data_IF_330093274669
#
_entry.id   IF_330093274669
#
_cell.length_a   1.000
_cell.length_b   1.000
_cell.length_c   1.000
_cell.angle_alpha   90.00
_cell.angle_beta   90.00
_cell.angle_gamma   90.00
#
_symmetry.space_group_name_H-M   'P 1'
#
loop_
_entity.id
_entity.type
_entity.pdbx_description
1 polymer ?
#
# COMPACT_ATOMS: atom_id res chain seq x y z
N UNK A 1 28.24 6.48 -26.55
CA UNK A 1 27.11 7.13 -24.97
C UNK A 1 27.86 5.93 -23.57
N UNK A 2 28.59 7.08 -22.70
CA UNK A 2 29.22 6.45 -21.50
C UNK A 2 28.67 5.79 -20.52
N UNK A 3 28.63 4.69 -20.00
CA UNK A 3 28.27 4.08 -19.36
C UNK A 3 28.09 4.56 -17.67
N UNK A 4 27.04 5.31 -17.26
CA UNK A 4 27.58 6.20 -16.18
C UNK A 4 28.04 4.71 -14.78
N UNK A 5 28.99 5.24 -13.94
CA UNK A 5 29.53 3.90 -13.17
C UNK A 5 28.24 3.41 -12.45
N UNK A 6 28.15 2.23 -11.88
CA UNK A 6 26.84 1.44 -11.44
C UNK A 6 26.63 1.86 -10.29
N UNK A 7 27.63 3.01 -8.98
CA UNK A 7 27.35 3.42 -8.03
C UNK A 7 26.48 4.83 -8.40
N UNK A 8 27.22 6.00 -9.28
CA UNK A 8 25.69 7.04 -9.58
C UNK A 8 24.76 6.37 -9.79
N UNK A 9 24.47 5.30 -10.70
CA UNK A 9 22.89 4.77 -10.98
C UNK A 9 22.30 4.10 -9.56
N UNK A 10 22.83 3.47 -8.38
CA UNK A 10 22.40 3.02 -7.28
C UNK A 10 22.08 3.92 -6.49
N UNK A 11 23.00 5.70 -6.80
CA UNK A 11 22.61 6.66 -6.00
C UNK A 11 21.85 7.50 -6.38
N UNK A 12 21.14 7.55 -7.48
CA UNK A 12 20.18 8.00 -8.21
C UNK A 12 18.88 7.31 -7.69
N UNK A 13 18.74 5.82 -7.94
CA UNK A 13 17.92 4.87 -7.41
C UNK A 13 17.39 5.15 -6.14
N UNK A 14 18.22 5.36 -5.54
CA UNK A 14 17.96 5.24 -3.82
C UNK A 14 17.54 6.83 -3.44
N UNK A 15 18.09 8.03 -4.36
CA UNK A 15 17.49 8.94 -4.20
C UNK A 15 16.09 9.18 -4.73
N UNK A 16 15.73 8.43 -5.74
CA UNK A 16 14.49 8.34 -6.05
C UNK A 16 13.32 7.78 -5.39
N UNK A 17 13.98 6.55 -4.15
CA UNK A 17 13.25 5.96 -3.56
C UNK A 17 12.92 6.63 -2.29
N UNK A 18 13.34 7.96 -1.82
CA UNK A 18 13.62 8.97 -0.81
C UNK A 18 12.42 9.85 -1.40
N UNK A 19 12.16 10.35 -1.85
CA UNK A 19 11.22 10.88 -2.82
C UNK A 19 10.17 10.83 -2.93
N UNK A 20 9.75 9.56 -3.60
CA UNK A 20 9.08 8.88 -3.72
C UNK A 20 8.10 8.62 -2.33
N UNK A 21 8.70 8.17 -1.08
CA UNK A 21 8.62 8.69 -0.56
C UNK A 21 8.17 9.67 0.82
N UNK A 22 8.69 10.38 0.26
CA UNK A 22 8.67 11.78 1.12
C UNK A 22 7.13 12.14 -0.04
N UNK A 23 6.51 12.09 -1.17
CA UNK A 23 5.58 12.07 -1.60
C UNK A 23 4.69 11.42 -1.42
N UNK A 24 4.57 10.38 -1.03
CA UNK A 24 4.05 9.83 -0.23
C UNK A 24 2.96 10.32 1.52
N UNK A 25 3.86 10.82 1.86
CA UNK A 25 3.92 11.63 3.33
C UNK A 25 3.25 12.77 3.02
N UNK A 26 3.81 13.54 1.98
CA UNK A 26 2.83 14.72 1.59
C UNK A 26 1.79 14.95 1.32
N UNK A 27 1.43 14.02 -0.23
CA UNK A 27 -0.12 13.23 -0.10
C UNK A 27 -0.59 12.54 0.91
N UNK A 28 -0.52 12.20 1.82
CA UNK A 28 -1.03 11.77 3.01
C UNK A 28 -2.04 12.61 4.33
N UNK A 29 -0.76 13.78 4.13
CA UNK A 29 -0.62 15.17 5.08
C UNK A 29 -1.76 16.12 4.63
N UNK A 30 -1.60 16.52 3.38
CA UNK A 30 -2.01 17.00 2.34
C UNK A 30 -4.01 16.40 1.92
N UNK A 31 -4.04 15.18 1.82
CA UNK A 31 -5.41 14.75 1.68
C UNK A 31 -5.87 14.45 2.81
N UNK A 32 -5.56 14.29 3.76
CA UNK A 32 -6.25 14.44 5.16
C UNK A 32 -5.88 12.98 5.50
N UNK A 33 -5.21 12.53 6.59
CA UNK A 33 -4.44 11.57 7.28
C UNK A 33 -5.77 9.99 7.30
N UNK A 34 -6.90 10.72 7.48
CA UNK A 34 -7.96 9.91 8.04
C UNK A 34 -8.75 9.18 6.07
N UNK A 35 -8.59 10.40 4.67
CA UNK A 35 -9.03 10.27 4.38
C UNK A 35 -7.72 9.49 2.85
N UNK A 36 -6.43 9.95 3.37
CA UNK A 36 -5.31 10.12 1.92
C UNK A 36 -4.64 8.65 1.72
N UNK A 37 -4.95 7.65 2.75
CA UNK A 37 -4.26 6.45 2.16
C UNK A 37 -3.94 6.02 0.80
N UNK A 38 -5.21 6.51 0.07
CA UNK A 38 -5.78 5.67 -1.04
C UNK A 38 -4.77 6.44 -2.01
N UNK A 39 -5.08 7.74 -2.09
CA UNK A 39 -4.22 8.96 -2.82
C UNK A 39 -2.84 8.99 -2.59
N UNK A 40 -2.42 8.75 -1.04
CA UNK A 40 -0.62 8.53 -1.27
C UNK A 40 -0.34 7.16 -1.69
N UNK A 41 -1.21 6.12 -1.73
CA UNK A 41 -0.45 5.15 -2.26
C UNK A 41 -0.46 5.35 -3.92
N UNK A 42 -1.83 5.82 -4.32
CA UNK A 42 -1.47 5.72 -6.04
C UNK A 42 -0.36 7.20 -6.46
N UNK A 43 -0.27 8.39 -5.97
CA UNK A 43 0.83 8.96 -5.90
C UNK A 43 2.47 8.35 -5.87
N UNK A 44 2.54 7.25 -5.23
CA UNK A 44 3.65 6.84 -5.32
C UNK A 44 3.73 5.66 -6.22
N UNK A 45 2.88 4.97 -6.65
CA UNK A 45 2.67 4.43 -8.08
C UNK A 45 2.66 4.76 -9.04
N UNK A 46 1.97 6.27 -9.12
CA UNK A 46 2.34 6.83 -10.21
C UNK A 46 3.90 7.68 -10.71
N UNK A 47 4.54 8.23 -9.43
CA UNK A 47 6.01 8.19 -9.19
C UNK A 47 6.87 7.04 -9.76
N UNK A 48 6.40 5.94 -9.29
CA UNK A 48 7.69 5.19 -9.38
C UNK A 48 7.26 4.74 -11.18
N UNK A 49 6.19 4.49 -11.32
CA UNK A 49 5.93 4.38 -12.69
C UNK A 49 6.85 5.75 -13.71
N UNK A 50 6.13 6.58 -13.57
CA UNK A 50 7.00 7.51 -14.17
C UNK A 50 8.27 7.76 -14.44
N UNK A 51 8.91 7.02 -13.50
CA UNK A 51 10.93 7.06 -13.33
C UNK A 51 11.18 5.59 -13.79
N UNK A 52 10.48 4.85 -14.50
CA UNK A 52 11.14 3.36 -15.03
C UNK A 52 11.33 2.37 -13.66
N UNK A 53 11.30 2.63 -12.70
CA UNK A 53 11.13 1.43 -11.31
C UNK A 53 10.71 0.31 -11.92
N UNK A 54 9.74 -0.04 -12.82
CA UNK A 54 9.43 -0.56 -13.62
C UNK A 54 9.29 -1.45 -14.93
N UNK A 55 8.98 -2.52 -15.35
CA UNK A 55 9.39 -2.65 -16.55
C UNK A 55 8.36 -1.64 -17.83
N UNK A 56 8.19 -1.25 -18.98
CA UNK A 56 7.42 -0.82 -18.96
C UNK A 56 6.52 -1.32 -19.65
N UNK A 57 4.88 -1.28 -18.44
CA UNK A 57 3.55 -2.00 -18.79
C UNK A 57 3.41 -0.52 -19.85
N UNK A 58 3.22 -0.75 -20.97
CA UNK A 58 2.93 0.07 -22.54
C UNK A 58 1.57 1.39 -21.73
N UNK A 59 1.86 2.26 -21.58
CA UNK A 59 0.83 3.50 -21.30
C UNK A 59 1.52 4.70 -21.99
N UNK A 60 1.09 4.57 -23.36
CA UNK A 60 0.95 5.70 -24.10
C UNK A 60 -0.33 6.59 -23.52
N UNK A 61 -0.81 6.57 -22.14
CA UNK A 61 -1.51 7.61 -21.06
C UNK A 61 -0.78 7.89 -20.06
N UNK A 62 -0.85 8.85 -19.92
CA UNK A 62 -0.70 10.41 -19.23
C UNK A 62 -1.64 9.83 -18.25
N UNK A 63 -1.69 8.92 -16.98
CA UNK A 63 -2.49 8.89 -16.06
C UNK A 63 -3.46 10.65 -16.07
N UNK A 64 -4.74 10.75 -16.42
CA UNK A 64 -5.47 11.93 -16.76
C UNK A 64 -5.55 12.19 -15.15
N UNK A 65 -4.94 13.85 -14.57
CA UNK A 65 -4.92 13.62 -13.49
C UNK A 65 -6.33 13.68 -12.84
N UNK A 66 -7.42 13.54 -12.90
CA UNK A 66 -8.69 13.71 -13.00
C UNK A 66 -9.65 12.54 -12.24
N UNK A 67 -8.65 11.37 -12.87
CA UNK A 67 -9.63 10.21 -12.62
C UNK A 67 -9.39 9.66 -11.53
N UNK A 68 -9.82 9.82 -9.95
CA UNK A 68 -9.46 8.90 -8.69
C UNK A 68 -10.16 7.74 -8.99
N UNK A 69 -9.52 6.42 -8.14
CA UNK A 69 -10.15 5.09 -7.88
C UNK A 69 -11.77 5.45 -7.46
N UNK A 70 -12.46 5.11 -7.75
CA UNK A 70 -14.43 5.51 -7.27
C UNK A 70 -14.11 4.93 -5.57
N UNK A 71 -15.35 6.05 -4.88
CA UNK A 71 -15.23 5.84 -3.38
C UNK A 71 -14.02 5.67 -2.85
N UNK A 72 -12.31 6.07 -3.54
CA UNK A 72 -11.39 6.52 -2.63
C UNK A 72 -11.24 6.72 -0.91
N UNK A 73 -12.18 7.75 -1.02
CA UNK A 73 -12.60 8.41 0.80
C UNK A 73 -12.95 7.12 1.38
N UNK A 74 -13.97 7.04 1.41
CA UNK A 74 -14.85 5.77 1.95
C UNK A 74 -13.96 4.76 2.13
N UNK A 75 -13.22 3.98 1.52
CA UNK A 75 -12.40 3.19 1.43
C UNK A 75 -11.31 3.56 2.65
N UNK A 76 -10.67 4.84 2.58
CA UNK A 76 -9.30 4.95 3.53
C UNK A 76 -9.90 5.14 4.58
N UNK A 77 -11.44 6.08 4.75
CA UNK A 77 -12.22 5.86 5.98
C UNK A 77 -12.05 4.95 7.08
N UNK A 78 -12.56 3.59 6.38
CA UNK A 78 -12.92 2.08 6.63
C UNK A 78 -11.21 1.72 7.18
N UNK A 79 -10.45 1.86 6.37
CA UNK A 79 -9.03 1.57 6.71
C UNK A 79 -8.69 1.95 7.68
N UNK A 80 -9.13 3.35 8.62
CA UNK A 80 -8.42 4.59 9.15
C UNK A 80 -9.28 3.81 10.28
N UNK A 81 -10.71 3.78 10.11
CA UNK A 81 -11.49 3.25 11.57
C UNK A 81 -11.32 1.90 12.11
N UNK A 82 -10.60 0.72 10.79
CA UNK A 82 -10.33 -0.24 11.31
C UNK A 82 -8.92 -0.44 11.92
N UNK A 83 -8.08 0.16 11.75
CA UNK A 83 -7.01 0.50 11.89
C UNK A 83 -6.92 1.56 13.88
N UNK A 84 -7.71 2.34 14.12
CA UNK A 84 -8.34 2.88 15.43
C UNK A 84 -8.57 1.80 16.08
N UNK A 85 -9.67 0.58 15.41
CA UNK A 85 -10.05 -0.04 16.38
C UNK A 85 -9.29 -1.21 16.86
N UNK A 86 -8.00 -1.50 15.92
CA UNK A 86 -6.92 -2.40 16.79
C UNK A 86 -6.39 -1.94 17.78
N UNK A 87 -5.51 -0.52 17.57
CA UNK A 87 -5.14 0.35 18.36
C UNK A 87 -5.81 0.23 19.95
N UNK A 88 -7.29 0.49 19.75
CA UNK A 88 -7.60 1.04 20.80
C UNK A 88 -8.03 -0.43 22.12
N UNK A 89 -8.41 -1.76 21.14
CA UNK A 89 -8.10 -2.95 21.71
C UNK A 89 -6.54 -3.09 22.39
N UNK A 90 -6.23 -2.62 21.63
CA UNK A 90 -4.71 -2.74 22.08
C UNK A 90 -4.44 -2.35 23.28
N UNK A 91 -4.57 -1.10 23.72
CA UNK A 91 -4.45 0.03 24.54
C UNK A 91 -5.07 -0.11 25.76
N UNK A 92 -6.50 -0.82 25.63
CA UNK A 92 -7.15 -1.50 26.54
C UNK A 92 -6.75 -2.79 27.13
N UNK A 93 -5.88 -3.61 26.79
CA UNK A 93 -5.17 -4.61 26.92
C UNK A 93 -3.94 -4.39 27.50
N UNK A 94 -3.29 -3.50 27.54
CA UNK A 94 -2.19 -2.70 28.14
C UNK A 94 -2.52 -1.42 29.56
N UNK A 95 -3.83 -1.21 29.45
CA UNK A 95 -4.42 -0.71 30.50
C UNK A 95 -5.01 -1.87 32.05
N UNK A 96 -4.14 -2.87 31.67
CA UNK A 96 -5.08 -4.04 32.31
C UNK A 96 -6.20 -4.32 32.30
N UNK A 97 -7.03 -4.15 31.03
CA UNK A 97 -8.80 -4.72 30.69
C UNK A 97 -8.75 -6.53 31.41
N UNK A 98 -9.54 -6.99 31.40
CA UNK A 98 -9.37 -8.61 31.35
C UNK A 98 -9.08 -9.44 30.10
N UNK A 99 -7.94 -10.00 29.93
CA UNK A 99 -7.85 -10.50 28.74
C UNK A 99 -8.28 -11.46 28.11
N UNK A 100 -9.67 -11.35 29.06
CA UNK A 100 -10.46 -12.92 28.12
C UNK A 100 -11.33 -12.16 27.47
N UNK A 101 -11.54 -11.05 27.82
CA UNK A 101 -13.17 -10.41 26.53
C UNK A 101 -11.99 -9.43 25.74
N UNK A 102 -10.91 -8.66 26.32
CA UNK A 102 -10.24 -7.79 24.84
C UNK A 102 -9.33 -8.75 24.26
N UNK A 103 -8.94 -9.36 24.86
CA UNK A 103 -7.80 -10.91 23.84
C UNK A 103 -8.70 -10.95 22.56
N UNK A 104 -9.76 -11.93 22.52
CA UNK A 104 -10.58 -12.43 21.82
C UNK A 104 -11.52 -11.39 20.43
N UNK A 105 -11.39 -9.45 21.13
CA UNK A 105 -11.88 -8.45 20.50
C UNK A 105 -10.64 -7.92 19.77
N UNK A 106 -9.18 -8.16 20.03
CA UNK A 106 -7.93 -7.85 19.43
C UNK A 106 -8.04 -8.79 18.17
N UNK A 107 -7.82 -9.91 18.74
CA UNK A 107 -7.65 -11.25 17.55
C UNK A 107 -8.52 -10.46 16.23
N UNK A 108 -9.81 -10.48 16.73
CA UNK A 108 -11.11 -10.54 15.65
C UNK A 108 -10.86 -8.98 14.82
N UNK A 109 -10.60 -7.89 15.47
CA UNK A 109 -10.14 -6.76 14.87
C UNK A 109 -8.85 -6.45 13.92
N UNK A 110 -7.29 -7.38 14.66
CA UNK A 110 -6.88 -7.69 13.68
C UNK A 110 -6.76 -8.35 12.50
N UNK A 111 -7.68 -9.60 12.81
CA UNK A 111 -8.14 -10.65 11.76
C UNK A 111 -8.55 -9.40 10.41
N UNK A 112 -9.60 -9.27 10.82
CA UNK A 112 -10.78 -7.82 10.02
C UNK A 112 -9.89 -6.88 9.24
N UNK A 113 -9.00 -6.16 10.14
CA UNK A 113 -8.22 -5.11 9.83
C UNK A 113 -7.65 -5.92 8.49
N UNK A 114 -6.74 -7.31 8.77
CA UNK A 114 -5.91 -7.57 8.05
C UNK A 114 -6.39 -8.10 6.64
N UNK A 115 -7.43 -8.80 6.70
CA UNK A 115 -8.30 -8.87 5.34
C UNK A 115 -8.40 -7.81 4.61
N UNK A 116 -9.11 -7.01 5.55
CA UNK A 116 -9.56 -5.25 4.52
C UNK A 116 -7.90 -4.66 4.59
N UNK A 117 -7.10 -4.92 4.61
CA UNK A 117 -5.81 -4.01 4.02
C UNK A 117 -5.16 -4.92 2.80
N UNK A 118 -5.40 -6.29 2.88
CA UNK A 118 -4.91 -7.06 1.62
C UNK A 118 -6.14 -6.32 0.64
N UNK A 119 -7.23 -6.80 0.55
CA UNK A 119 -8.17 -6.20 -0.10
C UNK A 119 -8.17 -4.49 -0.49
N UNK A 120 -7.74 -3.79 -0.09
CA UNK A 120 -7.49 -2.40 -0.35
C UNK A 120 -5.84 -2.25 -1.47
N UNK A 121 -5.14 -2.64 -0.88
CA UNK A 121 -3.54 -3.07 -1.16
C UNK A 121 -3.79 -3.33 -2.67
N UNK A 122 -4.55 -4.78 -2.86
CA UNK A 122 -5.53 -5.18 -4.18
C UNK A 122 -5.78 -4.30 -5.11
N UNK A 123 -6.83 -3.82 -4.66
CA UNK A 123 -7.43 -3.05 -5.63
C UNK A 123 -6.55 -2.07 -5.96
N UNK A 124 -5.66 -1.31 -4.74
CA UNK A 124 -4.91 -0.16 -5.62
C UNK A 124 -4.32 -0.26 -6.78
N UNK A 125 -3.30 -1.60 -6.39
CA UNK A 125 -2.48 -2.32 -7.10
C UNK A 125 -2.70 -3.05 -8.25
N UNK A 126 -4.58 -3.46 -8.79
CA UNK A 126 -5.23 -3.86 -9.69
C UNK A 126 -5.51 -2.67 -10.81
N UNK A 127 -5.92 -1.23 -9.89
CA UNK A 127 -6.50 -0.23 -9.99
C UNK A 127 -5.01 0.40 -11.66
N UNK A 128 -4.13 0.29 -10.48
CA UNK A 128 -2.95 0.70 -10.84
C UNK A 128 -2.48 0.13 -12.08
N UNK A 129 -2.78 -1.18 -12.39
CA UNK A 129 -2.13 -2.03 -13.72
C UNK A 129 -3.00 -2.44 -14.71
N UNK A 130 -4.04 -1.46 -15.47
CA UNK A 130 -5.22 -0.98 -16.00
C UNK A 130 -5.62 -1.95 -17.47
N UNK A 131 -4.37 -3.00 -18.02
CA UNK A 131 -4.99 -4.03 -18.24
C UNK A 131 -5.70 -5.48 -17.99
N UNK A 132 -6.16 -5.13 -17.07
CA UNK A 132 -7.14 -6.07 -15.97
C UNK A 132 -8.41 -5.44 -16.23
N UNK A 133 -8.67 -4.57 -15.75
CA UNK A 133 -10.02 -4.02 -15.67
C UNK A 133 -10.58 -2.66 -16.46
N UNK A 134 -11.67 -3.50 -17.76
CA UNK A 134 -12.47 -2.47 -18.70
C UNK A 134 -13.30 -1.41 -18.10
N UNK A 135 -13.77 -1.92 -16.80
CA UNK A 135 -15.03 -1.26 -15.96
C UNK A 135 -14.70 -1.14 -14.69
N UNK A 136 -14.63 -0.25 -14.60
CA UNK A 136 -14.37 0.70 -13.16
C UNK A 136 -15.68 -0.02 -12.19
N UNK A 137 -16.42 0.00 -12.43
CA UNK A 137 -17.64 -0.65 -11.55
C UNK A 137 -17.32 -1.83 -10.81
N UNK A 138 -16.68 -3.18 -11.91
CA UNK A 138 -16.56 -4.19 -11.34
C UNK A 138 -14.79 -4.22 -10.80
N UNK A 139 -14.53 -3.30 -10.47
CA UNK A 139 -12.75 -3.42 -9.49
C UNK A 139 -13.07 -4.22 -8.16
N UNK A 140 -14.24 -4.02 -7.13
CA UNK A 140 -13.99 -4.30 -6.30
C UNK A 140 -14.71 -5.54 -6.41
N UNK A 141 -15.60 -6.16 -7.06
CA UNK A 141 -15.84 -7.59 -7.03
C UNK A 141 -14.77 -8.55 -7.57
N UNK A 142 -13.82 -8.34 -9.01
CA UNK A 142 -12.49 -8.23 -9.12
C UNK A 142 -11.61 -9.02 -8.25
N UNK A 143 -11.43 -7.60 -7.24
CA UNK A 143 -10.50 -7.79 -6.18
C UNK A 143 -11.15 -9.00 -5.33
N UNK A 144 -11.87 -9.29 -4.90
CA UNK A 144 -12.96 -10.20 -4.31
C UNK A 144 -12.26 -11.42 -4.64
N UNK A 145 -12.65 -11.62 -6.19
CA UNK A 145 -12.35 -13.01 -6.81
C UNK A 145 -11.45 -13.00 -6.56
N UNK A 146 -10.32 -12.25 -6.99
CA UNK A 146 -8.85 -12.72 -6.98
C UNK A 146 -8.04 -13.15 -5.87
N UNK A 147 -8.48 -12.25 -5.05
CA UNK A 147 -8.43 -12.56 -3.31
C UNK A 147 -8.85 -14.13 -2.99
N UNK A 148 -9.30 -14.39 -3.43
CA UNK A 148 -10.10 -16.34 -3.21
C UNK A 148 -8.98 -16.78 -4.40
N UNK A 149 -9.25 -16.52 -5.67
CA UNK A 149 -8.84 -17.51 -6.43
C UNK A 149 -6.72 -17.50 -6.03
N UNK A 150 -6.32 -16.63 -5.88
CA UNK A 150 -4.70 -16.61 -5.49
C UNK A 150 -4.29 -15.85 -3.90
N UNK A 151 -4.83 -16.84 -3.09
CA UNK A 151 -4.55 -16.70 -1.49
C UNK A 151 -3.11 -16.60 -1.59
N UNK A 152 -1.98 -17.44 -2.03
CA UNK A 152 -1.01 -17.08 -1.68
C UNK A 152 -0.25 -15.85 -2.49
N UNK A 153 -0.80 -14.80 -2.82
CA UNK A 153 -0.51 -13.09 -3.49
C UNK A 153 -0.99 -12.58 -2.53
N UNK A 154 -2.15 -12.88 -2.36
CA UNK A 154 -3.35 -12.24 -0.46
C UNK A 154 -2.04 -12.36 0.76
N UNK A 155 -1.46 -13.81 0.63
CA UNK A 155 -0.45 -13.81 2.21
C UNK A 155 0.87 -13.42 1.87
N UNK A 156 1.12 -13.54 0.64
CA UNK A 156 2.78 -12.42 0.22
C UNK A 156 2.53 -10.55 0.77
N UNK A 157 1.09 -9.93 0.41
CA UNK A 157 1.23 -8.60 0.47
C UNK A 157 0.94 -8.50 2.14
N UNK A 158 0.32 -10.02 2.98
CA UNK A 158 0.45 -9.53 4.78
C UNK A 158 1.50 -9.23 5.08
N UNK A 159 2.51 -10.91 4.85
CA UNK A 159 3.85 -11.00 5.20
C UNK A 159 4.70 -9.67 4.97
N UNK A 160 4.21 -9.08 3.71
CA UNK A 160 5.63 -7.74 3.12
C UNK A 160 4.83 -6.88 4.14
N UNK A 161 3.67 -6.63 4.35
CA UNK A 161 2.99 -5.40 5.50
C UNK A 161 3.93 -5.71 6.75
N UNK A 162 3.71 -6.74 7.16
CA UNK A 162 4.50 -7.00 8.88
C UNK A 162 5.78 -7.19 8.70
N UNK A 163 6.41 -7.38 7.72
CA UNK A 163 7.75 -7.23 7.65
C UNK A 163 8.17 -5.75 7.47
N UNK A 164 7.39 -4.78 6.90
CA UNK A 164 7.20 -3.43 6.78
C UNK A 164 6.92 -2.60 8.01
N UNK A 165 6.55 -3.08 8.91
CA UNK A 165 6.20 -2.72 10.02
C UNK A 165 7.11 -3.21 11.40
N UNK A 166 7.82 -4.28 11.08
CA UNK A 166 8.89 -4.56 11.73
C UNK A 166 10.04 -3.61 11.68
N UNK A 167 10.53 -3.38 9.97
CA UNK A 167 11.09 -2.25 9.88
C UNK A 167 11.04 -0.80 10.64
N UNK A 168 9.59 -0.46 10.90
CA UNK A 168 9.16 0.45 11.86
C UNK A 168 9.94 0.46 13.15
N UNK A 169 9.93 -0.75 13.68
CA UNK A 169 10.25 -0.92 14.96
C UNK A 169 11.76 -0.58 15.33
N UNK A 170 12.74 -1.26 14.22
CA UNK A 170 13.99 -1.30 14.25
C UNK A 170 14.77 0.14 14.06
N UNK A 171 14.18 0.94 12.82
CA UNK A 171 14.11 2.18 12.24
C UNK A 171 13.59 2.94 12.03
N UNK A 172 12.95 3.78 12.41
CA UNK A 172 11.93 4.51 11.79
C UNK A 172 12.13 6.07 10.73
N UNK A 173 13.55 6.32 11.03
CA UNK A 173 14.10 7.27 9.55
C UNK A 173 13.71 6.18 8.06
N UNK A 174 14.57 4.81 8.56
CA UNK A 174 14.30 4.00 7.26
C UNK A 174 13.09 3.83 6.96
N UNK A 175 11.82 3.60 8.02
CA UNK A 175 10.65 3.59 7.58
C UNK A 175 9.80 4.51 6.77
N UNK A 176 10.15 6.05 6.98
CA UNK A 176 10.12 6.94 6.68
C UNK A 176 10.17 7.16 5.50
N UNK A 177 11.44 7.34 5.05
CA UNK A 177 12.17 7.67 4.04
C UNK A 177 11.92 6.32 2.63
N UNK A 178 12.29 4.90 3.10
CA UNK A 178 12.12 3.87 2.11
C UNK A 178 10.93 3.12 2.09
N UNK A 179 9.90 2.48 3.25
CA UNK A 179 9.35 1.91 3.23
C UNK A 179 7.76 2.11 2.46
N UNK A 180 7.82 3.16 1.78
CA UNK A 180 6.50 3.35 1.39
C UNK A 180 6.89 2.89 -0.23
N UNK A 181 7.88 3.35 -0.69
CA UNK A 181 8.12 3.21 -2.41
C UNK A 181 8.70 1.93 -2.51
N UNK A 182 9.97 1.20 -1.44
CA UNK A 182 9.90 -0.28 -1.87
C UNK A 182 8.99 -1.29 -1.51
N UNK A 183 7.76 -1.24 -1.03
CA UNK A 183 6.43 -1.56 -0.33
C UNK A 183 5.60 -1.28 -1.66
N UNK A 184 5.58 -1.04 -2.16
CA UNK A 184 4.52 -0.44 -3.67
C UNK A 184 5.56 -0.91 -4.89
N UNK A 185 6.77 -0.84 -4.90
CA UNK A 185 7.60 -1.57 -5.41
C UNK A 185 7.30 -3.34 -5.58
N UNK A 186 7.53 -3.63 -4.22
CA UNK A 186 7.49 -5.36 -3.88
C UNK A 186 6.10 -5.99 -4.41
N UNK A 187 4.98 -5.07 -3.80
CA UNK A 187 3.83 -4.94 -4.36
C UNK A 187 3.38 -5.08 -5.58
N UNK A 188 4.05 -4.67 -6.46
CA UNK A 188 3.46 -4.72 -8.22
C UNK A 188 4.42 -5.81 -8.55
N UNK A 189 5.82 -6.32 -8.18
CA UNK A 189 6.60 -6.65 -8.77
C UNK A 189 6.01 -8.34 -8.57
N UNK A 190 5.56 -8.21 -7.03
CA UNK A 190 5.05 -9.95 -6.80
C UNK A 190 4.05 -10.40 -6.93
N UNK A 191 3.24 -9.00 -8.04
CA UNK A 191 1.77 -9.42 -8.85
C UNK A 191 1.86 -9.77 -9.97
N UNK A 192 2.99 -9.59 -10.49
CA UNK A 192 3.53 -9.12 -12.13
C UNK A 192 3.88 -10.96 -12.75
N UNK A 193 4.32 -11.63 -11.27
CA UNK A 193 4.70 -12.85 -11.53
C UNK A 193 3.78 -13.90 -12.38
N UNK A 194 3.69 -14.08 -13.41
CA UNK A 194 3.09 -14.86 -14.03
C UNK A 194 3.33 -16.65 -13.85
#
# INVERSE_FOLDING_TARGET
MKKSPVIIKSIEIVYLFIIGSVQYWGTLIRSGLIYGFVDAALSVLVFLQENNMYTPTNLNTKQKTGEGMPFKKRFSFIWTGLLSICLANYFFIEMGSSQYVAGPMLVASVTLFSFYHVFLVLSISIYSNKKEVQDKKWLYAYTVDYMIRKPFRSLFILLLTLSMIGMAYFNLIVFVFFVPSFFWLFVQKGLQVK
#
